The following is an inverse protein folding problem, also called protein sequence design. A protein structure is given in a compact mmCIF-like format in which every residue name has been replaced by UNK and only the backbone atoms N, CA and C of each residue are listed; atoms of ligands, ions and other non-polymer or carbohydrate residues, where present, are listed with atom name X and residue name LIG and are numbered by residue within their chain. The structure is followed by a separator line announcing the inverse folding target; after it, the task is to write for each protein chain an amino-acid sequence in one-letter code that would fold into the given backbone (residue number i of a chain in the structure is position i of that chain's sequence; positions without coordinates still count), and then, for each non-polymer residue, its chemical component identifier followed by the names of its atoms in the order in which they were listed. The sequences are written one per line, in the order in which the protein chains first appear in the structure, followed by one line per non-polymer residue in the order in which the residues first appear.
data_IF_584228324237
#
_entry.id   IF_584228324237
#
_cell.length_a   1.000
_cell.length_b   1.000
_cell.length_c   1.000
_cell.angle_alpha   90.00
_cell.angle_beta   90.00
_cell.angle_gamma   90.00
#
_symmetry.space_group_name_H-M   'P 1'
#
loop_
_entity.id
_entity.type
_entity.pdbx_description
1 polymer ?
#
# COMPACT_ATOMS: atom_id res chain seq x y z
N UNK A 1 -11.32 -0.26 19.63
CA UNK A 1 -10.46 0.23 19.49
C UNK A 1 -10.58 0.25 17.72
N UNK A 2 -10.26 2.00 17.09
CA UNK A 2 -10.77 2.44 16.15
C UNK A 2 -9.24 2.68 15.41
N UNK A 3 -9.14 2.22 13.75
CA UNK A 3 -7.83 3.03 13.01
C UNK A 3 -8.15 4.31 13.35
N UNK A 4 -6.96 5.23 13.00
CA UNK A 4 -6.89 6.43 12.83
C UNK A 4 -7.56 6.27 11.31
N UNK A 5 -7.90 7.84 11.00
CA UNK A 5 -8.29 7.98 9.82
C UNK A 5 -7.37 9.18 9.38
N UNK A 6 -6.34 8.46 8.94
CA UNK A 6 -5.25 9.62 8.00
C UNK A 6 -5.22 9.22 7.09
N UNK A 7 -4.49 9.64 5.81
CA UNK A 7 -4.19 9.03 4.87
C UNK A 7 -3.27 8.09 4.89
N UNK A 8 -2.93 7.22 3.79
CA UNK A 8 -1.93 5.83 4.13
C UNK A 8 -1.22 5.23 3.05
N UNK A 9 0.11 5.02 3.37
CA UNK A 9 0.87 4.40 2.68
C UNK A 9 0.87 2.98 2.78
N UNK A 10 0.22 2.27 1.67
CA UNK A 10 0.84 0.69 1.38
C UNK A 10 1.97 0.33 0.95
N UNK A 11 3.30 -0.69 1.76
CA UNK A 11 4.13 -1.25 1.51
C UNK A 11 4.33 -2.62 1.32
N UNK A 12 4.53 -3.26 -0.03
CA UNK A 12 4.85 -4.45 0.35
C UNK A 12 6.31 -4.74 -0.31
N UNK A 13 6.91 -5.74 0.11
CA UNK A 13 8.63 -6.50 0.01
C UNK A 13 8.21 -7.44 -1.24
N UNK A 14 8.97 -7.42 -2.57
CA UNK A 14 7.95 -8.21 -3.65
C UNK A 14 9.36 -8.89 -3.86
N UNK A 15 9.39 -10.51 -3.85
CA UNK A 15 10.41 -11.56 -4.43
C UNK A 15 9.96 -11.13 -6.26
N UNK A 16 11.14 -10.76 -6.90
CA UNK A 16 11.03 -10.44 -8.57
C UNK A 16 12.14 -11.43 -8.72
N UNK A 17 12.39 -11.45 -10.14
CA UNK A 17 13.57 -12.32 -11.14
C UNK A 17 14.45 -11.96 -10.72
N UNK A 18 14.88 -11.02 -10.16
CA UNK A 18 16.23 -9.96 -10.23
C UNK A 18 17.05 -9.63 -8.69
N UNK A 19 15.80 -10.23 -7.52
CA UNK A 19 16.35 -10.12 -6.71
C UNK A 19 14.84 -9.53 -5.78
N UNK A 20 14.65 -8.44 -4.68
CA UNK A 20 13.80 -7.94 -4.29
C UNK A 20 13.57 -6.41 -4.48
N UNK A 21 12.35 -6.08 -4.85
CA UNK A 21 11.57 -4.56 -5.01
C UNK A 21 10.53 -4.26 -4.08
N UNK A 22 10.42 -2.63 -3.67
CA UNK A 22 9.39 -2.40 -3.22
C UNK A 22 7.85 -2.03 -4.18
N UNK A 23 7.25 -2.41 -3.38
CA UNK A 23 5.87 -2.05 -4.10
C UNK A 23 5.08 -0.98 -3.16
N UNK A 24 4.54 0.09 -3.45
CA UNK A 24 4.17 1.24 -2.93
C UNK A 24 2.48 1.84 -3.44
N UNK A 25 1.84 2.55 -2.69
CA UNK A 25 0.60 2.96 -3.18
C UNK A 25 0.05 3.32 -1.88
N UNK A 26 -0.49 4.89 -2.58
CA UNK A 26 -1.22 5.70 -1.78
C UNK A 26 -2.67 5.74 -1.82
N UNK A 27 -3.40 5.86 -0.31
CA UNK A 27 -4.73 5.68 -0.10
C UNK A 27 -5.07 6.75 0.76
N UNK A 28 -6.20 7.52 0.54
CA UNK A 28 -7.54 8.08 2.10
C UNK A 28 -8.15 7.34 2.24
N UNK A 29 -8.41 7.42 3.79
CA UNK A 29 -9.30 6.72 4.22
C UNK A 29 -11.08 6.98 3.94
N UNK A 30 -11.87 6.12 4.07
CA UNK A 30 -13.28 6.07 3.92
C UNK A 30 -13.91 5.81 4.99
N UNK A 31 -15.13 7.10 5.04
CA UNK A 31 -16.01 6.32 6.54
C UNK A 31 -17.30 5.26 5.99
N UNK A 32 -17.43 4.29 6.63
CA UNK A 32 -18.71 3.37 6.13
C UNK A 32 -19.04 2.49 7.40
N UNK A 33 -19.87 1.92 7.34
CA UNK A 33 -20.31 0.85 8.50
C UNK A 33 -19.24 0.39 9.02
N UNK A 34 -18.73 0.04 10.17
CA UNK A 34 -17.58 -1.17 10.54
C UNK A 34 -18.79 -2.66 10.77
N UNK A 35 -17.57 -3.11 9.56
CA UNK A 35 -17.93 -4.89 9.97
C UNK A 35 -17.93 -5.72 10.97
N UNK A 36 -19.02 -6.29 11.32
CA UNK A 36 -19.20 -6.82 12.52
C UNK A 36 -18.66 -8.13 12.66
N UNK A 37 -17.28 -8.12 12.39
CA UNK A 37 -16.35 -9.66 11.94
C UNK A 37 -15.71 -9.77 13.13
N UNK A 38 -15.10 -9.29 14.22
CA UNK A 38 -14.90 -9.04 15.08
C UNK A 38 -12.87 -8.92 14.99
N UNK A 39 -12.81 -8.51 13.69
CA UNK A 39 -11.23 -7.72 13.80
C UNK A 39 -11.59 -6.49 13.46
N UNK A 40 -10.28 -5.87 13.55
CA UNK A 40 -9.92 -4.27 13.50
C UNK A 40 -9.87 -3.81 11.75
N UNK A 41 -11.10 -2.87 11.28
CA UNK A 41 -10.93 -2.75 9.93
C UNK A 41 -10.35 -1.24 9.58
N UNK A 42 -10.07 -1.10 8.04
CA UNK A 42 -9.75 -0.02 7.57
C UNK A 42 -10.51 -0.22 6.19
N UNK A 43 -10.90 1.15 5.55
CA UNK A 43 -11.48 1.37 4.27
C UNK A 43 -10.21 2.44 3.46
N UNK A 44 -9.49 2.04 2.46
CA UNK A 44 -8.83 2.82 1.29
C UNK A 44 -9.75 3.39 0.59
N UNK A 45 -9.34 5.02 -0.21
CA UNK A 45 -9.99 4.92 -1.45
C UNK A 45 -8.99 5.35 -2.42
N UNK A 46 -8.50 4.60 -3.47
CA UNK A 46 -6.96 4.70 -3.99
C UNK A 46 -7.28 6.21 -5.00
N UNK A 47 -6.51 7.15 -5.76
CA UNK A 47 -6.48 7.99 -6.72
C UNK A 47 -7.23 7.26 -8.16
N UNK A 48 -7.04 6.14 -8.51
CA UNK A 48 -6.84 5.47 -9.12
C UNK A 48 -8.46 4.34 -9.41
N UNK A 49 -9.06 4.17 -8.69
CA UNK A 49 -10.13 3.40 -7.90
C UNK A 49 -9.63 1.98 -8.05
N UNK A 50 -10.75 1.31 -7.11
CA UNK A 50 -10.52 0.13 -6.80
C UNK A 50 -10.04 -1.16 -7.59
N UNK A 51 -10.71 -0.98 -8.86
CA UNK A 51 -10.85 -2.15 -10.23
C UNK A 51 -8.84 -2.01 -10.50
N UNK A 52 -9.00 -1.00 -10.75
CA UNK A 52 -7.79 0.00 -11.18
C UNK A 52 -6.43 -0.60 -10.44
N UNK A 53 -6.37 -0.38 -9.30
CA UNK A 53 -5.99 -0.27 -8.11
C UNK A 53 -5.17 -2.26 -7.48
N UNK A 54 -6.25 -3.02 -7.66
CA UNK A 54 -6.68 -4.39 -7.35
C UNK A 54 -5.36 -5.03 -9.21
N UNK A 55 -5.80 -4.27 -9.77
CA UNK A 55 -5.13 -5.24 -11.26
C UNK A 55 -3.56 -5.05 -11.38
N UNK A 56 -3.37 -3.68 -10.93
CA UNK A 56 -1.63 -3.07 -10.90
C UNK A 56 -1.21 -3.74 -10.23
N UNK A 57 -1.64 -3.52 -8.37
CA UNK A 57 -1.26 -4.53 -7.63
C UNK A 57 -0.69 -5.74 -7.58
N UNK A 58 -1.74 -6.45 -8.03
CA UNK A 58 -1.33 -7.62 -8.35
C UNK A 58 -0.68 -8.34 -9.63
N UNK A 59 -0.52 -7.37 -10.83
CA UNK A 59 0.37 -7.72 -11.56
C UNK A 59 1.48 -7.12 -11.24
N UNK A 60 2.18 -6.94 -10.15
CA UNK A 60 3.86 -7.23 -9.56
C UNK A 60 3.55 -8.04 -9.27
N UNK A 61 2.80 -8.87 -8.80
CA UNK A 61 2.76 -10.36 -7.87
C UNK A 61 3.25 -10.06 -6.42
N UNK A 62 2.47 -9.25 -5.46
CA UNK A 62 3.09 -9.00 -4.28
C UNK A 62 2.14 -10.43 -3.57
N UNK A 63 2.82 -10.58 -2.22
CA UNK A 63 1.85 -11.79 -1.31
C UNK A 63 0.66 -10.75 -0.80
N UNK A 64 -0.81 -11.57 -0.44
CA UNK A 64 -1.35 -11.20 0.30
C UNK A 64 -1.07 -10.14 1.79
N UNK A 65 0.26 -10.08 2.41
CA UNK A 65 0.26 -9.13 3.71
C UNK A 65 0.82 -8.03 2.91
N UNK A 66 0.58 -6.82 3.31
CA UNK A 66 1.03 -5.34 3.17
C UNK A 66 1.68 -5.09 4.29
N UNK A 67 2.11 -4.22 4.53
CA UNK A 67 2.15 -2.88 5.59
C UNK A 67 1.66 -1.77 5.08
N UNK A 68 0.52 -0.82 6.55
CA UNK A 68 0.27 0.29 6.51
C UNK A 68 0.69 0.99 7.12
N UNK A 69 1.40 2.00 6.95
CA UNK A 69 1.55 2.78 7.28
C UNK A 69 0.77 4.62 7.17
N UNK A 70 0.86 5.21 8.11
CA UNK A 70 0.26 6.73 8.37
C UNK A 70 0.70 7.83 7.61
N UNK A 71 0.26 8.31 6.69
CA UNK A 71 0.37 9.63 6.03
C UNK A 71 1.06 9.11 4.60
N UNK A 72 1.15 9.94 3.85
CA UNK A 72 1.81 9.59 2.20
C UNK A 72 3.13 9.93 2.07
N UNK A 73 3.75 9.12 2.31
CA UNK A 73 5.51 8.91 2.86
C UNK A 73 6.04 7.72 1.51
N UNK A 74 5.68 7.96 0.34
CA UNK A 74 5.90 7.49 -0.81
C UNK A 74 7.37 7.72 -1.19
N UNK A 75 7.14 9.16 -1.28
CA UNK A 75 8.44 10.18 -1.48
C UNK A 75 9.61 9.52 -0.63
N UNK A 76 9.73 9.13 0.91
CA UNK A 76 10.71 8.92 1.73
C UNK A 76 11.15 7.14 1.08
N UNK A 77 10.32 6.29 1.30
CA UNK A 77 10.04 4.94 0.60
C UNK A 77 11.21 4.90 -0.81
N UNK A 78 10.53 5.70 -1.56
CA UNK A 78 11.70 6.09 -3.21
C UNK A 78 12.97 6.64 -2.63
N UNK A 79 12.95 7.26 -2.09
CA UNK A 79 14.94 8.21 -1.66
C UNK A 79 15.07 7.07 -0.86
N UNK A 80 14.61 5.73 -0.32
CA UNK A 80 15.48 5.06 0.60
C UNK A 80 15.24 3.45 -0.10
N UNK A 81 14.79 3.37 -0.88
CA UNK A 81 15.21 2.61 -2.43
C UNK A 81 16.49 3.06 -3.16
N UNK A 82 15.95 4.60 -3.61
CA UNK A 82 17.98 4.70 -3.95
C UNK A 82 18.89 4.45 -2.88
N UNK A 83 19.13 5.16 -2.16
CA UNK A 83 20.37 4.85 -1.18
C UNK A 83 20.64 3.22 -0.67
N UNK A 84 19.75 2.43 -0.84
CA UNK A 84 19.64 0.87 -0.84
C UNK A 84 19.72 0.28 -2.19
N UNK A 85 19.71 0.60 -3.08
CA UNK A 85 19.78 0.54 -4.52
C UNK A 85 18.94 -1.04 -4.97
N UNK A 86 17.59 -0.52 -4.24
CA UNK A 86 16.51 -1.00 -4.01
C UNK A 86 15.60 -0.58 -5.11
N UNK A 87 14.66 -1.47 -6.09
CA UNK A 87 13.57 -0.54 -7.05
C UNK A 87 12.69 -0.38 -6.30
N UNK A 88 11.68 0.52 -6.66
CA UNK A 88 10.41 1.09 -5.73
C UNK A 88 9.41 1.27 -6.97
N UNK A 89 8.45 0.61 -7.26
CA UNK A 89 7.42 0.55 -7.93
C UNK A 89 5.61 1.19 -7.51
N UNK A 90 5.45 2.38 -7.53
CA UNK A 90 4.76 3.24 -7.32
C UNK A 90 3.44 2.96 -8.46
N UNK A 91 1.87 2.94 -7.54
CA UNK A 91 1.26 2.58 -8.55
C UNK A 91 0.32 3.64 -8.67
N UNK A 92 -0.21 4.10 -7.40
CA UNK A 92 -0.82 5.29 -6.73
C UNK A 92 -0.70 6.26 -5.82
#
# INVERSE_FOLDING_TARGET
MTVKHDPVTLLSLVEGKDGIFLLVAEGEPVEDPILQIGNTNSRYKFSIGAKRFMNEWSKQGPSHHCAIGVGHISDKIEKLGQILNIDVVKIC
#
